data_IF_074079509882
#
_entry.id   IF_074079509882
#
_cell.length_a   1.000
_cell.length_b   1.000
_cell.length_c   1.000
_cell.angle_alpha   90.00
_cell.angle_beta   90.00
_cell.angle_gamma   90.00
#
_symmetry.space_group_name_H-M   'P 1'
#
loop_
_entity.id
_entity.type
_entity.pdbx_description
1 polymer ?
#
# COMPACT_ATOMS: atom_id res chain seq x y z
N UNK A 1 -4.35 -0.29 7.40
CA UNK A 1 -4.00 -1.24 8.68
C UNK A 1 -4.35 -0.09 9.75
N UNK A 2 -4.89 -0.72 10.60
CA UNK A 2 -5.07 -0.29 11.89
C UNK A 2 -3.81 0.70 12.87
N UNK A 3 -4.29 1.18 13.54
CA UNK A 3 -2.76 2.37 14.13
C UNK A 3 -1.81 1.34 14.44
N UNK A 4 -2.53 0.54 15.35
CA UNK A 4 -1.67 -0.29 16.78
C UNK A 4 -1.81 -2.28 16.28
N UNK A 5 -1.44 -2.26 15.16
CA UNK A 5 -2.20 -3.76 15.28
C UNK A 5 -1.96 -5.06 16.06
N UNK A 6 -0.55 -4.33 17.28
CA UNK A 6 -0.30 -4.81 17.93
C UNK A 6 -0.15 -4.49 19.41
N UNK A 7 -1.07 -5.18 20.47
CA UNK A 7 -0.99 -4.43 22.11
C UNK A 7 -0.65 -5.31 23.04
N UNK A 8 -0.39 -4.97 24.32
CA UNK A 8 0.10 -6.19 25.32
C UNK A 8 -1.37 -7.17 24.98
N UNK A 9 -0.32 -8.40 25.16
CA UNK A 9 -1.34 -9.86 24.64
C UNK A 9 -2.46 -10.03 23.45
N UNK A 10 -2.19 -9.38 22.60
CA UNK A 10 -2.78 -9.01 21.57
C UNK A 10 -2.17 -8.66 20.15
N UNK A 11 -2.70 -9.27 19.55
CA UNK A 11 -1.94 -9.25 18.11
C UNK A 11 -2.74 -9.58 16.64
N UNK A 12 -3.24 -8.41 15.86
CA UNK A 12 -4.19 -8.52 14.94
C UNK A 12 -3.70 -9.11 13.92
N UNK A 13 -4.20 -9.97 12.93
CA UNK A 13 -3.58 -10.55 11.42
C UNK A 13 -4.42 -10.26 10.43
N UNK A 14 -3.92 -9.83 9.04
CA UNK A 14 -4.73 -10.42 7.80
C UNK A 14 -5.95 -9.20 7.66
N UNK A 15 -6.70 -9.43 7.58
CA UNK A 15 -8.33 -8.23 7.21
C UNK A 15 -7.99 -7.37 8.47
N UNK A 16 -8.49 -8.45 10.09
CA UNK A 16 -8.40 -7.89 11.20
C UNK A 16 -7.86 -6.46 11.80
N UNK A 17 -5.96 -7.00 10.98
CA UNK A 17 -5.14 -5.80 10.76
C UNK A 17 -5.72 -4.40 10.20
N UNK A 18 -6.54 -4.89 9.13
CA UNK A 18 -6.53 -3.73 7.94
C UNK A 18 -5.72 -3.88 6.87
N UNK A 19 -5.46 -5.40 6.13
CA UNK A 19 -4.04 -5.99 5.59
C UNK A 19 -4.90 -6.28 4.28
N UNK A 20 -5.62 -5.71 3.21
CA UNK A 20 -5.76 -5.75 2.25
C UNK A 20 -4.78 -5.06 1.33
N UNK A 21 -4.26 -5.47 -0.42
CA UNK A 21 -3.53 -5.05 -1.44
C UNK A 21 -4.53 -3.75 -1.59
N UNK A 22 -4.48 -2.47 -1.05
CA UNK A 22 -5.39 -0.85 -1.76
C UNK A 22 -5.86 -1.09 -3.13
N UNK A 23 -4.98 -1.84 -3.85
CA UNK A 23 -5.18 -1.40 -5.56
C UNK A 23 -5.96 -3.03 -6.00
N UNK A 24 -5.80 -3.70 -5.64
CA UNK A 24 -6.47 -5.38 -5.49
C UNK A 24 -7.98 -6.26 -4.74
N UNK A 25 -7.50 -5.62 -3.52
CA UNK A 25 -8.32 -6.14 -2.51
C UNK A 25 -7.69 -7.43 -1.94
N UNK A 26 -6.27 -7.92 -2.78
CA UNK A 26 -6.03 -9.02 -2.23
C UNK A 26 -5.44 -9.01 -0.35
N UNK A 27 -6.02 -9.75 -0.23
CA UNK A 27 -5.09 -9.78 1.37
C UNK A 27 -4.62 -11.20 1.73
N UNK A 28 -4.51 -12.14 1.22
CA UNK A 28 -4.11 -12.84 1.33
C UNK A 28 -2.67 -13.29 1.58
N UNK A 29 -1.63 -12.72 0.40
CA UNK A 29 -0.14 -11.96 -0.14
C UNK A 29 -0.36 -11.67 1.19
N UNK A 30 -0.50 -10.37 1.84
CA UNK A 30 0.05 -9.07 2.60
C UNK A 30 -0.37 -10.21 4.15
N UNK A 31 -1.08 -11.04 4.06
CA UNK A 31 -1.16 -11.67 5.62
C UNK A 31 -0.06 -12.57 5.83
N UNK A 32 -0.13 -13.07 4.95
CA UNK A 32 1.38 -14.39 4.94
C UNK A 32 2.75 -13.21 5.08
N UNK A 33 2.74 -12.33 4.57
CA UNK A 33 4.31 -11.16 4.51
C UNK A 33 3.72 -10.64 6.00
N UNK A 34 2.80 -10.17 6.90
CA UNK A 34 2.18 -10.51 7.90
C UNK A 34 2.57 -10.77 9.03
N UNK A 35 2.83 -12.38 8.57
CA UNK A 35 3.10 -13.54 9.55
C UNK A 35 5.01 -13.78 9.36
N UNK A 36 5.29 -13.86 8.24
CA UNK A 36 6.66 -13.75 7.93
C UNK A 36 7.40 -12.71 9.02
N UNK A 37 7.16 -11.62 8.99
CA UNK A 37 7.32 -10.46 9.58
C UNK A 37 7.40 -10.62 11.25
N UNK A 38 6.82 -11.45 11.38
CA UNK A 38 6.53 -11.34 13.48
C UNK A 38 6.19 -12.65 14.17
N UNK A 39 5.99 -13.79 13.38
CA UNK A 39 6.14 -15.18 13.99
C UNK A 39 7.20 -15.74 14.95
N UNK A 40 8.52 -15.50 14.29
CA UNK A 40 9.36 -15.77 15.17
C UNK A 40 9.35 -14.80 16.54
N UNK A 41 9.42 -13.53 16.27
CA UNK A 41 9.31 -13.15 17.59
C UNK A 41 8.09 -12.85 18.32
N UNK A 42 7.14 -13.48 17.63
CA UNK A 42 5.74 -13.52 19.01
C UNK A 42 6.41 -14.98 19.65
N UNK A 43 6.87 -16.02 19.09
CA UNK A 43 6.49 -17.05 19.58
C UNK A 43 7.32 -16.87 20.53
N UNK A 44 8.80 -16.01 20.27
CA UNK A 44 10.03 -15.97 21.54
C UNK A 44 9.26 -15.08 22.87
N UNK A 45 8.61 -14.85 22.42
CA UNK A 45 7.84 -13.60 23.30
C UNK A 45 6.95 -14.27 24.76
N UNK A 46 5.67 -15.29 23.69
CA UNK A 46 5.18 -15.51 24.48
C UNK A 46 5.42 -16.66 25.39
N UNK A 47 6.98 -17.78 24.73
CA UNK A 47 7.47 -18.61 25.54
C UNK A 47 8.07 -17.92 26.60
N UNK A 48 8.75 -16.52 26.68
CA UNK A 48 9.27 -15.80 27.57
C UNK A 48 7.87 -14.79 28.49
N UNK A 49 6.68 -14.99 28.32
CA UNK A 49 5.83 -14.17 28.65
C UNK A 49 5.88 -12.71 28.50
N UNK A 50 7.05 -12.63 27.75
CA UNK A 50 6.94 -11.00 26.83
C UNK A 50 5.83 -10.59 26.44
N UNK A 51 4.85 -10.48 26.57
CA UNK A 51 3.58 -9.66 26.23
C UNK A 51 2.91 -8.51 26.76
N UNK A 52 3.84 -7.51 27.03
CA UNK A 52 3.94 -6.32 27.58
C UNK A 52 3.85 -5.23 26.09
N UNK A 53 3.26 -4.08 27.02
CA UNK A 53 2.88 -3.03 25.44
C UNK A 53 4.29 -2.77 24.98
N UNK A 54 5.37 -2.62 25.78
CA UNK A 54 6.98 -2.13 25.23
C UNK A 54 7.40 -3.35 24.06
N UNK A 55 6.98 -4.56 24.36
CA UNK A 55 7.68 -5.50 23.67
C UNK A 55 7.08 -5.71 22.26
N UNK A 56 5.43 -5.79 22.91
CA UNK A 56 4.79 -5.82 21.38
C UNK A 56 4.79 -4.60 20.38
N UNK A 57 5.02 -3.85 20.96
CA UNK A 57 5.35 -2.14 19.88
C UNK A 57 6.82 -2.68 19.03
N UNK A 58 7.39 -2.87 20.07
CA UNK A 58 9.36 -3.71 19.55
C UNK A 58 8.85 -4.72 18.54
N UNK A 59 8.13 -6.02 18.73
CA UNK A 59 7.76 -6.80 17.63
C UNK A 59 7.15 -6.04 16.46
N UNK A 60 5.73 -5.03 16.42
CA UNK A 60 5.02 -4.54 15.75
C UNK A 60 6.25 -3.42 14.25
N UNK A 61 7.43 -3.16 14.71
CA UNK A 61 8.42 -2.36 13.95
C UNK A 61 8.38 -2.35 12.76
N UNK A 62 8.57 -3.69 12.67
CA UNK A 62 8.54 -4.29 10.55
C UNK A 62 7.10 -3.80 9.96
N UNK A 63 6.26 -4.01 10.66
CA UNK A 63 5.04 -3.84 9.57
C UNK A 63 5.09 -2.25 9.34
N UNK A 64 5.90 -1.33 9.97
CA UNK A 64 5.81 0.33 9.44
C UNK A 64 6.30 0.38 8.27
N UNK A 65 6.88 -0.53 7.55
CA UNK A 65 7.55 -0.18 6.74
C UNK A 65 6.45 -0.56 5.50
N UNK A 66 5.89 -1.76 5.86
CA UNK A 66 4.23 -2.61 5.00
C UNK A 66 3.38 -1.66 5.04
N UNK A 67 2.91 -1.16 6.03
CA UNK A 67 2.25 0.49 6.57
C UNK A 67 2.16 1.07 5.10
N UNK A 68 3.40 1.53 5.25
CA UNK A 68 3.81 2.98 4.18
C UNK A 68 3.85 2.58 3.10
N UNK A 69 4.31 1.37 2.26
CA UNK A 69 4.18 0.62 1.10
C UNK A 69 2.38 0.60 0.43
N UNK A 70 1.92 -0.17 1.60
CA UNK A 70 -0.09 -0.25 0.66
C UNK A 70 -0.11 1.49 0.81
N UNK A 71 0.24 2.71 2.10
CA UNK A 71 -0.28 3.61 1.86
C UNK A 71 -0.08 4.40 0.62
N UNK A 72 1.38 4.16 0.26
CA UNK A 72 1.48 4.93 -0.98
C UNK A 72 0.67 3.90 -2.73
N UNK A 73 -0.02 2.56 -2.15
CA UNK A 73 -0.42 1.92 -3.38
C UNK A 73 -2.29 2.59 -3.20
N UNK A 74 -2.67 2.92 -2.29
CA UNK A 74 -3.79 3.45 -1.80
C UNK A 74 -3.99 5.04 -2.62
N UNK A 75 -2.78 5.78 -1.79
CA UNK A 75 -2.77 7.24 -2.60
C UNK A 75 -2.95 7.05 -4.05
N UNK A 76 -1.93 6.26 -4.42
CA UNK A 76 -2.18 6.11 -6.28
C UNK A 76 -3.37 5.91 -7.22
N UNK A 77 -4.33 4.90 -6.06
CA UNK A 77 -5.73 4.17 -6.63
C UNK A 77 -6.21 5.41 -6.23
N UNK A 78 -6.45 5.88 -5.10
CA UNK A 78 -7.34 7.09 -5.00
C UNK A 78 -6.84 8.50 -6.05
N UNK A 79 -5.81 8.68 -6.22
CA UNK A 79 -5.73 9.57 -7.07
C UNK A 79 -6.11 9.46 -8.88
N UNK A 80 -5.66 7.78 -9.27
CA UNK A 80 -6.70 7.82 -10.42
C UNK A 80 -8.01 7.15 -10.87
N UNK A 81 -8.62 6.70 -9.37
CA UNK A 81 -9.51 6.50 -9.50
C UNK A 81 -10.45 6.66 -8.59
N UNK A 82 -10.47 6.94 -7.00
CA UNK A 82 -11.11 7.12 -5.96
C UNK A 82 -11.55 8.78 -5.81
N UNK A 83 -10.68 9.34 -6.22
CA UNK A 83 -11.07 10.67 -5.75
C UNK A 83 -11.28 11.25 -7.62
N UNK A 84 -11.46 10.73 -8.15
CA UNK A 84 -11.58 11.21 -9.75
C UNK A 84 -13.43 11.30 -9.45
N UNK A 85 -14.00 12.46 -10.88
CA UNK A 85 -15.48 12.35 -11.34
C UNK A 85 -15.22 11.41 -12.09
N UNK A 86 -16.53 11.16 -13.26
CA UNK A 86 -16.56 10.64 -14.31
C UNK A 86 -15.66 11.39 -15.33
N UNK A 87 -15.47 12.47 -15.17
CA UNK A 87 -15.11 12.88 -16.69
C UNK A 87 -13.67 13.08 -16.71
N UNK A 88 -13.27 13.04 -15.21
CA UNK A 88 -11.47 12.79 -14.98
C UNK A 88 -11.05 11.02 -15.00
N UNK A 89 -12.42 10.44 -14.72
CA UNK A 89 -12.07 8.81 -14.85
C UNK A 89 -12.01 8.56 -16.40
N UNK A 90 -12.87 9.08 -17.26
CA UNK A 90 -12.66 9.22 -18.86
C UNK A 90 -11.58 9.97 -19.40
N UNK A 91 -11.45 10.70 -19.22
CA UNK A 91 -9.72 11.56 -19.34
C UNK A 91 -8.57 10.24 -19.33
N UNK A 92 -9.06 9.48 -18.01
CA UNK A 92 -7.77 8.54 -17.14
C UNK A 92 -7.87 7.26 -18.30
N UNK A 93 -8.74 7.23 -18.35
CA UNK A 93 -9.23 5.46 -19.14
C UNK A 93 -8.48 5.83 -20.39
N UNK A 94 -9.08 7.36 -21.31
CA UNK A 94 -8.77 8.00 -22.75
C UNK A 94 -7.24 7.85 -22.14
N UNK A 95 -6.70 8.17 -21.55
CA UNK A 95 -4.97 8.67 -21.87
C UNK A 95 -4.28 7.07 -21.63
N UNK A 96 -5.02 6.05 -20.61
CA UNK A 96 -4.63 4.73 -20.67
C UNK A 96 -4.25 4.02 -22.09
N UNK A 97 -5.59 4.33 -22.32
CA UNK A 97 -5.43 3.65 -23.96
C UNK A 97 -4.71 4.34 -25.20
N UNK A 98 -3.67 5.15 -24.74
CA UNK A 98 -2.63 5.45 -25.97
C UNK A 98 -1.61 4.76 -26.14
N UNK A 99 -1.10 4.78 -27.08
CA UNK A 99 -0.28 3.27 -27.34
C UNK A 99 1.16 3.82 -26.78
N UNK A 100 1.54 5.07 -26.80
CA UNK A 100 2.41 5.17 -25.86
C UNK A 100 2.88 4.93 -24.04
N UNK A 101 1.32 4.95 -23.59
CA UNK A 101 1.00 5.26 -22.51
C UNK A 101 0.92 3.30 -22.17
N UNK A 102 0.72 2.83 -22.97
CA UNK A 102 0.76 1.00 -23.02
C UNK A 102 1.52 0.43 -23.18
N UNK A 103 2.56 1.38 -23.35
CA UNK A 103 3.86 0.33 -24.04
C UNK A 103 4.72 0.72 -22.62
N UNK A 104 4.24 1.90 -21.96
CA UNK A 104 5.18 2.01 -20.40
C UNK A 104 4.54 0.91 -18.84
N UNK A 105 3.03 0.63 -19.79
CA UNK A 105 2.60 -0.25 -18.76
C UNK A 105 2.63 -2.03 -19.12
N UNK A 106 3.03 -2.11 -20.59
CA UNK A 106 3.65 -3.12 -20.83
C UNK A 106 4.63 -3.55 -20.01
N UNK A 107 5.72 -2.67 -20.48
CA UNK A 107 7.52 -2.55 -19.90
C UNK A 107 7.47 -2.24 -18.47
N UNK A 108 6.74 -2.31 -17.75
CA UNK A 108 6.90 -1.35 -16.14
C UNK A 108 6.00 -2.19 -15.36
N UNK A 109 4.80 -2.14 -15.57
CA UNK A 109 3.86 -2.57 -15.10
C UNK A 109 3.81 -3.92 -14.25
N UNK A 110 3.89 -4.10 -13.09
CA UNK A 110 4.08 -5.07 -12.19
C UNK A 110 2.82 -4.71 -10.94
N UNK A 111 1.92 -6.13 -11.47
CA UNK A 111 0.70 -6.28 -10.45
C UNK A 111 1.02 -6.40 -8.83
N UNK A 112 2.19 -6.74 -8.24
CA UNK A 112 2.50 -6.79 -6.87
C UNK A 112 3.55 -5.10 -6.63
N UNK A 113 3.79 -4.98 -7.71
CA UNK A 113 4.73 -3.36 -7.14
C UNK A 113 3.89 -2.43 -8.29
N UNK A 114 2.90 -2.17 -7.86
CA UNK A 114 2.61 -0.88 -8.42
C UNK A 114 2.51 0.16 -8.60
N UNK A 115 3.54 1.12 -7.79
CA UNK A 115 4.17 2.11 -7.38
C UNK A 115 5.02 2.71 -8.06
N UNK A 116 5.97 2.15 -8.79
CA UNK A 116 6.80 2.48 -9.93
C UNK A 116 6.20 2.68 -11.23
N UNK A 117 5.18 2.17 -11.13
CA UNK A 117 4.24 2.09 -12.53
C UNK A 117 3.42 3.29 -12.32
N UNK A 118 2.72 3.97 -11.38
CA UNK A 118 1.99 5.12 -10.84
C UNK A 118 2.83 5.85 -11.03
N UNK A 119 4.39 5.81 -10.27
CA UNK A 119 4.80 6.96 -10.39
C UNK A 119 5.56 7.70 -11.69
N UNK A 120 5.84 6.34 -12.68
CA UNK A 120 6.47 6.93 -14.01
C UNK A 120 5.07 7.20 -14.77
N UNK A 121 3.93 7.13 -14.30
CA UNK A 121 2.68 7.48 -15.33
C UNK A 121 2.59 9.09 -15.24
N UNK A 122 2.75 9.31 -13.88
CA UNK A 122 2.49 10.60 -12.91
C UNK A 122 3.39 11.64 -14.07
N UNK A 123 5.04 10.96 -14.37
CA UNK A 123 5.99 11.61 -14.53
C UNK A 123 5.95 11.88 -16.28
N UNK A 124 5.43 10.90 -17.46
CA UNK A 124 5.97 10.80 -17.99
C UNK A 124 4.84 10.98 -19.18
N UNK A 125 3.55 10.52 -18.78
CA UNK A 125 2.37 10.95 -19.55
C UNK A 125 2.14 12.46 -19.27
N UNK A 126 2.01 13.27 -20.27
CA UNK A 126 1.85 14.67 -20.49
C UNK A 126 0.01 15.02 -19.38
N UNK A 127 -0.88 13.87 -19.81
CA UNK A 127 -2.03 13.89 -19.11
C UNK A 127 -2.51 14.40 -17.82
N UNK A 128 -1.45 13.24 -17.26
CA UNK A 128 -1.46 12.77 -15.75
C UNK A 128 -0.84 14.41 -14.60
N UNK A 129 -0.17 15.17 -15.48
CA UNK A 129 0.77 16.65 -14.42
C UNK A 129 -0.01 16.86 -13.85
N UNK A 130 -1.78 16.93 -13.94
CA UNK A 130 -2.72 18.03 -12.74
C UNK A 130 -2.40 16.99 -11.73
N UNK A 131 -2.52 15.39 -11.52
CA UNK A 131 -2.65 14.38 -11.06
C UNK A 131 -1.44 14.85 -9.99
N UNK A 132 -0.13 14.57 -10.26
CA UNK A 132 1.01 14.54 -10.02
C UNK A 132 1.18 15.78 -8.58
N UNK A 133 0.69 16.76 -9.27
CA UNK A 133 0.65 17.66 -8.01
C UNK A 133 -0.17 17.25 -6.53
N UNK A 134 -1.40 16.18 -7.13
CA UNK A 134 -2.23 15.87 -5.82
C UNK A 134 -1.76 14.69 -5.54
N UNK A 135 -1.02 14.13 -5.90
CA UNK A 135 0.03 12.83 -5.48
C UNK A 135 1.32 13.41 -4.86
N UNK A 136 1.98 14.31 -5.15
CA UNK A 136 2.88 14.45 -4.10
C UNK A 136 2.65 15.50 -3.32
N UNK A 137 1.20 15.94 -3.03
CA UNK A 137 0.86 16.44 -1.75
C UNK A 137 0.57 15.32 -0.62
N UNK A 138 -0.07 14.23 -0.86
CA UNK A 138 -1.12 13.44 -0.59
C UNK A 138 0.51 12.76 -0.10
N UNK A 139 1.18 12.13 -0.95
CA UNK A 139 2.49 11.03 -0.62
C UNK A 139 3.49 12.18 0.81
N UNK A 140 3.18 13.43 0.42
CA UNK A 140 4.27 14.28 1.55
C UNK A 140 3.73 14.36 3.04
N UNK A 141 2.08 14.03 3.25
CA UNK A 141 1.00 14.21 4.16
C UNK A 141 1.37 12.65 4.98
N UNK A 142 1.09 11.30 4.06
CA UNK A 142 0.94 10.17 4.43
C UNK A 142 2.17 9.50 4.63
#
# INVERSE_FOLDING_TARGET
MVAKPLRARLALFGDAAGLCKPTTGGGIGPAFDQVDLLAAALAAAVEKDQLGEAAMQRIAKPLKKMRKEQERARILRDLFLTSSDDDELERTFTAFSKPETLSLINNFGDIEKPVPLGLRLLRDVPEFRNMAARATWALLRG
#
